data_IF_392061230406
#
_entry.id   IF_392061230406
#
_cell.length_a   1.000
_cell.length_b   1.000
_cell.length_c   1.000
_cell.angle_alpha   90.00
_cell.angle_beta   90.00
_cell.angle_gamma   90.00
#
_symmetry.space_group_name_H-M   'P 1'
#
loop_
_entity.id
_entity.type
_entity.pdbx_description
1 polymer ?
#
# COMPACT_ATOMS: atom_id res chain seq x y z
N UNK A 1 -5.60 3.06 14.93
CA UNK A 1 -4.03 3.36 15.33
C UNK A 1 -4.03 3.53 16.88
N UNK A 2 -4.88 5.06 17.36
CA UNK A 2 -4.69 5.47 18.31
C UNK A 2 -4.72 4.75 19.45
N UNK A 3 -5.75 3.40 19.59
CA UNK A 3 -6.13 2.95 20.20
C UNK A 3 -5.32 1.50 20.49
N UNK A 4 -3.87 1.34 19.83
CA UNK A 4 -2.59 0.63 19.73
C UNK A 4 -1.97 1.20 20.26
N UNK A 5 -1.41 2.35 19.61
CA UNK A 5 -0.18 3.26 20.15
C UNK A 5 -0.53 4.24 21.43
N UNK A 6 -1.58 4.44 21.46
CA UNK A 6 -2.09 5.61 22.47
C UNK A 6 -1.98 6.80 21.85
N UNK A 7 -2.80 8.14 23.22
CA UNK A 7 -2.89 9.22 22.08
C UNK A 7 -1.35 10.10 21.69
N UNK A 8 -0.60 10.15 22.63
CA UNK A 8 1.01 10.53 22.83
C UNK A 8 1.71 10.42 20.80
N UNK A 9 1.51 8.31 21.61
CA UNK A 9 2.64 8.30 20.10
C UNK A 9 1.81 8.69 18.84
N UNK A 10 0.39 8.43 18.34
CA UNK A 10 -0.30 8.72 17.33
C UNK A 10 -0.08 9.91 17.14
N UNK A 11 -0.31 11.24 17.80
CA UNK A 11 0.07 12.71 17.82
C UNK A 11 1.41 12.53 17.20
N UNK A 12 2.52 12.14 18.37
CA UNK A 12 3.89 12.48 17.62
C UNK A 12 4.30 11.96 16.09
N UNK A 13 3.48 10.75 15.62
CA UNK A 13 3.49 9.92 14.63
C UNK A 13 3.44 10.46 13.24
N UNK A 14 1.94 11.24 13.20
CA UNK A 14 1.20 11.17 12.65
C UNK A 14 -0.17 12.29 12.25
N UNK A 15 0.16 12.97 13.85
CA UNK A 15 -0.61 14.20 13.96
C UNK A 15 -2.00 14.15 13.42
N UNK A 16 -2.15 15.29 12.69
CA UNK A 16 -3.45 15.28 11.57
C UNK A 16 -3.38 14.20 11.00
N UNK A 17 -4.30 12.50 10.75
CA UNK A 17 -3.79 11.43 10.49
C UNK A 17 -4.03 11.40 9.32
N UNK A 18 -5.20 12.35 8.84
CA UNK A 18 -5.89 12.65 7.62
C UNK A 18 -4.78 13.32 6.56
N UNK A 19 -4.67 14.15 7.21
CA UNK A 19 -3.74 15.28 6.19
C UNK A 19 -2.67 14.07 5.85
N UNK A 20 -1.84 13.87 7.25
CA UNK A 20 -0.87 12.68 6.77
C UNK A 20 -0.73 11.59 6.16
N UNK A 21 -2.42 11.05 6.13
CA UNK A 21 -2.22 9.68 5.56
C UNK A 21 -2.53 10.24 3.64
N UNK A 22 -3.01 11.50 3.05
CA UNK A 22 -3.48 12.29 2.63
C UNK A 22 -1.61 12.19 1.58
N UNK A 23 -1.19 13.17 2.59
CA UNK A 23 0.45 13.18 1.88
C UNK A 23 1.32 12.10 1.48
N UNK A 24 1.48 10.77 2.31
CA UNK A 24 1.62 9.94 2.21
C UNK A 24 1.13 9.29 0.73
N UNK A 25 -0.17 9.18 0.50
CA UNK A 25 -0.86 8.54 -0.76
C UNK A 25 -0.10 9.40 -1.58
N UNK A 26 0.19 10.99 -1.54
CA UNK A 26 0.44 11.77 -3.13
C UNK A 26 1.73 11.62 -3.27
N UNK A 27 2.77 11.52 -2.14
CA UNK A 27 3.68 10.95 -2.47
C UNK A 27 4.44 9.87 -3.23
N UNK A 28 3.57 8.64 -2.63
CA UNK A 28 3.49 7.37 -3.10
C UNK A 28 3.57 7.66 -4.59
N UNK A 29 2.13 8.26 -4.86
CA UNK A 29 1.93 8.61 -6.44
C UNK A 29 2.37 9.52 -7.40
N UNK A 30 3.31 10.55 -6.68
CA UNK A 30 4.11 11.02 -7.42
C UNK A 30 5.73 9.93 -7.49
N UNK A 31 6.30 8.95 -6.98
CA UNK A 31 7.57 8.20 -6.73
C UNK A 31 7.38 7.70 -8.22
N UNK A 32 8.34 7.86 -9.11
CA UNK A 32 8.43 7.02 -10.18
C UNK A 32 9.11 5.82 -10.16
N UNK A 33 9.96 5.29 -8.71
CA UNK A 33 10.40 4.01 -8.26
C UNK A 33 9.20 3.15 -8.02
N UNK A 34 7.65 3.92 -7.97
CA UNK A 34 6.47 3.02 -7.39
C UNK A 34 5.93 2.57 -8.39
N UNK A 35 5.51 1.29 -8.75
CA UNK A 35 4.51 0.76 -9.54
C UNK A 35 3.14 0.76 -8.78
N UNK A 36 2.26 0.92 -9.39
CA UNK A 36 0.56 1.16 -8.64
C UNK A 36 -0.51 0.80 -8.98
N UNK A 37 -1.49 -0.38 -8.56
CA UNK A 37 -1.96 -0.60 -9.28
C UNK A 37 -3.22 -0.65 -8.30
N UNK A 38 -4.93 -0.74 -8.56
CA UNK A 38 -6.23 -0.47 -8.22
C UNK A 38 -7.19 -1.53 -8.60
N UNK A 39 -7.76 -2.41 -7.43
CA UNK A 39 -8.96 -3.16 -7.57
C UNK A 39 -9.83 -1.96 -7.66
N UNK A 40 -10.94 -2.23 -9.02
CA UNK A 40 -12.17 -1.30 -9.44
C UNK A 40 -13.00 -2.31 -9.43
N UNK A 41 -14.54 -2.09 -9.27
CA UNK A 41 -15.69 -2.54 -8.88
C UNK A 41 -16.02 -1.97 -10.72
N UNK A 42 -17.51 -1.83 -11.28
CA UNK A 42 -18.12 -1.55 -11.87
C UNK A 42 -17.90 0.85 -11.77
N UNK A 43 -18.02 0.32 -10.68
CA UNK A 43 -18.22 2.19 -10.52
C UNK A 43 -17.05 2.85 -10.01
N UNK A 44 -16.46 2.09 -9.01
CA UNK A 44 -15.87 2.69 -8.06
C UNK A 44 -13.98 1.91 -7.72
N UNK A 45 -13.03 2.71 -7.26
CA UNK A 45 -11.92 2.04 -6.68
C UNK A 45 -12.05 1.63 -5.15
N UNK A 46 -12.12 0.50 -5.22
CA UNK A 46 -12.33 -0.50 -3.90
C UNK A 46 -11.18 -0.94 -3.10
N UNK A 47 -9.95 -0.51 -3.87
CA UNK A 47 -8.62 -1.03 -3.14
C UNK A 47 -7.46 -0.74 -4.14
N UNK A 48 -6.36 -0.71 -3.59
CA UNK A 48 -4.93 -0.15 -4.10
C UNK A 48 -3.98 -0.85 -3.48
N UNK A 49 -2.63 -0.94 -4.22
CA UNK A 49 -1.38 -1.31 -4.10
C UNK A 49 -0.50 -0.22 -4.77
N UNK A 50 0.55 -0.18 -3.80
CA UNK A 50 2.03 0.23 -4.27
C UNK A 50 3.24 -0.79 -3.91
N UNK A 51 3.90 -0.71 -5.05
CA UNK A 51 4.80 -1.68 -4.98
C UNK A 51 6.29 -1.24 -5.05
N UNK A 52 7.60 -1.62 -5.19
CA UNK A 52 8.64 -1.11 -5.66
C UNK A 52 9.70 -2.38 -5.72
N UNK A 53 11.08 -1.90 -6.38
CA UNK A 53 11.89 -3.20 -6.26
C UNK A 53 12.31 -2.09 -5.54
N UNK A 54 12.93 -2.56 -4.08
CA UNK A 54 13.46 -1.81 -2.80
C UNK A 54 14.86 -2.05 -2.69
N UNK A 55 15.51 -3.42 -2.78
CA UNK A 55 16.83 -3.71 -3.11
C UNK A 55 17.09 -4.47 -4.62
N UNK A 56 17.87 -4.43 -5.59
CA UNK A 56 17.89 -5.20 -6.09
C UNK A 56 18.75 -6.65 -5.62
N UNK A 57 19.97 -5.43 -5.11
CA UNK A 57 21.11 -6.59 -4.67
C UNK A 57 20.76 -7.85 -3.85
N UNK A 58 19.89 -7.60 -2.47
CA UNK A 58 19.27 -8.58 -1.96
C UNK A 58 18.24 -9.06 -2.23
N UNK A 59 17.81 -8.92 -3.69
CA UNK A 59 16.66 -9.44 -4.18
C UNK A 59 15.13 -9.17 -3.62
N UNK A 60 15.21 -7.69 -3.02
CA UNK A 60 14.17 -7.39 -1.87
C UNK A 60 13.05 -6.63 -2.51
N UNK A 61 11.88 -7.14 -3.12
CA UNK A 61 10.53 -6.30 -3.13
C UNK A 61 9.96 -5.82 -2.30
N UNK A 62 9.13 -4.54 -1.99
CA UNK A 62 8.68 -4.42 -1.09
C UNK A 62 7.28 -3.77 -1.94
N UNK A 63 5.97 -4.22 -0.96
CA UNK A 63 4.82 -4.08 -1.04
C UNK A 63 4.77 -2.56 0.20
N UNK A 64 4.79 -1.46 -0.56
CA UNK A 64 4.88 -0.48 0.32
C UNK A 64 3.37 0.07 1.55
N UNK A 65 2.04 0.15 0.18
CA UNK A 65 0.81 0.55 1.05
C UNK A 65 -0.22 -0.85 0.30
N UNK A 66 -1.11 -0.87 0.95
CA UNK A 66 -2.30 -1.73 0.06
C UNK A 66 -3.32 -1.15 1.50
N UNK A 67 -4.41 -1.38 0.70
CA UNK A 67 -5.76 -0.63 1.38
C UNK A 67 -6.96 -0.90 0.49
N UNK A 68 -7.70 -1.32 1.24
CA UNK A 68 -8.99 -1.81 0.77
C UNK A 68 -10.28 -0.98 1.05
N UNK A 69 -11.36 -0.91 0.51
CA UNK A 69 -12.31 0.26 1.06
C UNK A 69 -12.84 -0.80 2.32
N UNK A 70 -13.04 -0.47 3.35
CA UNK A 70 -13.91 -1.06 4.57
C UNK A 70 -14.99 -1.43 4.08
N UNK A 71 -15.92 -1.30 3.14
CA UNK A 71 -16.96 -1.89 3.09
C UNK A 71 -17.02 -2.70 1.67
N UNK A 72 -15.83 -2.91 1.36
CA UNK A 72 -15.04 -4.41 0.75
C UNK A 72 -14.10 -4.94 1.07
N UNK A 73 -13.80 -4.87 2.44
CA UNK A 73 -13.05 -6.06 3.51
C UNK A 73 -13.77 -6.95 3.69
N UNK A 74 -12.62 -8.10 3.40
CA UNK A 74 -13.30 -9.06 3.72
C UNK A 74 -13.86 -10.53 2.70
N UNK A 75 -13.69 -9.93 1.34
CA UNK A 75 -13.96 -10.56 0.23
C UNK A 75 -12.53 -10.80 -0.88
N UNK A 76 -11.67 -10.79 -0.22
CA UNK A 76 -10.42 -11.20 -0.84
C UNK A 76 -9.73 -10.37 -1.96
N UNK A 77 -10.30 -9.43 -1.75
CA UNK A 77 -9.47 -8.00 -2.67
C UNK A 77 -7.85 -7.79 -2.03
N UNK A 78 -7.67 -7.65 -0.88
CA UNK A 78 -6.38 -7.47 -0.48
C UNK A 78 -5.23 -8.47 -0.85
N UNK A 79 -6.11 -9.94 -0.70
CA UNK A 79 -5.18 -10.75 -1.11
C UNK A 79 -5.05 -10.70 -2.56
N UNK A 80 -6.01 -10.56 -3.83
CA UNK A 80 -5.85 -10.59 -5.43
C UNK A 80 -4.58 -9.23 -5.15
N UNK A 81 -5.00 -8.40 -4.30
CA UNK A 81 -3.85 -6.98 -4.69
C UNK A 81 -2.79 -7.76 -4.25
N UNK A 82 -2.01 -7.99 -2.88
CA UNK A 82 -1.04 -8.60 -2.60
C UNK A 82 -0.20 -9.41 -3.37
N UNK A 83 -0.97 -10.83 -4.15
CA UNK A 83 -0.48 -11.52 -5.35
C UNK A 83 -0.88 -10.92 -6.61
N UNK A 84 -1.20 -9.74 -6.96
CA UNK A 84 -0.75 -8.92 -7.78
C UNK A 84 0.91 -8.21 -7.87
N UNK A 85 0.71 -8.13 -6.93
CA UNK A 85 2.10 -6.92 -6.62
C UNK A 85 3.19 -7.78 -6.33
N UNK A 86 3.15 -8.70 -5.59
CA UNK A 86 4.08 -9.81 -5.46
C UNK A 86 4.44 -10.94 -6.85
N UNK A 87 3.57 -11.50 -7.64
CA UNK A 87 3.84 -11.97 -9.02
C UNK A 87 4.39 -11.11 -9.65
N UNK A 88 4.03 -9.41 -9.65
CA UNK A 88 5.19 -8.17 -10.47
C UNK A 88 6.44 -8.13 -10.02
N UNK A 89 6.76 -8.05 -8.63
CA UNK A 89 7.84 -8.04 -8.16
C UNK A 89 9.21 -9.61 -8.43
N UNK A 90 8.03 -10.71 -8.56
CA UNK A 90 8.88 -11.50 -8.74
C UNK A 90 9.04 -11.57 -10.46
N UNK A 91 8.81 -11.19 -11.60
CA UNK A 91 8.82 -10.68 -12.65
C UNK A 91 10.11 -9.87 -13.02
N UNK A 92 10.52 -9.11 -12.02
CA UNK A 92 11.18 -8.17 -11.49
C UNK A 92 12.49 -9.20 -11.04
N UNK A 93 12.30 -10.33 -11.13
CA UNK A 93 13.44 -11.26 -10.61
C UNK A 93 13.61 -11.05 -8.96
N UNK A 94 13.08 -10.44 -7.90
CA UNK A 94 12.94 -10.38 -6.86
C UNK A 94 12.32 -11.28 -6.01
N UNK A 95 12.77 -11.90 -4.65
CA UNK A 95 12.45 -13.16 -4.24
C UNK A 95 11.10 -12.83 -2.92
N UNK A 96 10.08 -13.57 -3.64
CA UNK A 96 8.65 -13.60 -2.59
C UNK A 96 8.58 -14.43 -2.00
#
# INVERSE_FOLDING_TARGET
>A
MEQILGHDINVRLHGDWRRYQEKEVRDTLANEAMRIWVAASEADVVGFVAARVADPERLIGEVFMLAVDPDHQGRGIGTALTQFATTWLSTCGMRV
#
